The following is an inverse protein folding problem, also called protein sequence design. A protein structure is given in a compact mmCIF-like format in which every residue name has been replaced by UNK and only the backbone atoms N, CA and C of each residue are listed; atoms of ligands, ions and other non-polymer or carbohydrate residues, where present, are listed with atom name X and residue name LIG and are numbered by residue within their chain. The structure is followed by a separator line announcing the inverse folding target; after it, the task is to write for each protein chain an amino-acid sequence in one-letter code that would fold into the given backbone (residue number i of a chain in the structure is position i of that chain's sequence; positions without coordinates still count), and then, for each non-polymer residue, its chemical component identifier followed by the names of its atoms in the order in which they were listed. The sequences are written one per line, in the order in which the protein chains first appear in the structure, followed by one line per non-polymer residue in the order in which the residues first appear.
data_IF_889310059784
#
_entry.id   IF_889310059784
#
_cell.length_a   1.000
_cell.length_b   1.000
_cell.length_c   1.000
_cell.angle_alpha   90.00
_cell.angle_beta   90.00
_cell.angle_gamma   90.00
#
_symmetry.space_group_name_H-M   'P 1'
#
loop_
_entity.id
_entity.type
_entity.pdbx_description
1 polymer ?
#
# COMPACT_ATOMS: atom_id res chain seq x y z
N UNK A 1 -51.54 18.49 32.80
CA UNK A 1 -50.25 19.71 33.33
C UNK A 1 -49.07 18.54 33.36
N UNK A 2 -48.76 18.52 32.06
CA UNK A 2 -47.91 19.18 31.13
C UNK A 2 -46.42 19.34 32.01
N UNK A 3 -45.49 17.90 30.96
CA UNK A 3 -44.12 17.91 31.31
C UNK A 3 -43.30 18.94 30.96
N UNK A 4 -42.38 19.88 31.45
CA UNK A 4 -41.79 20.75 30.52
C UNK A 4 -40.29 20.10 29.92
N UNK A 5 -40.79 20.23 28.59
CA UNK A 5 -39.31 20.35 27.84
C UNK A 5 -38.60 21.14 27.73
N UNK A 6 -37.09 21.31 27.19
CA UNK A 6 -36.56 21.92 26.44
C UNK A 6 -35.72 22.97 27.80
N UNK A 7 -34.16 23.17 27.04
CA UNK A 7 -33.42 23.62 26.61
C UNK A 7 -31.82 23.39 26.72
N UNK A 8 -31.17 22.49 26.50
CA UNK A 8 -29.30 22.93 26.63
C UNK A 8 -29.35 23.38 26.06
N UNK A 9 -28.73 24.88 26.03
CA UNK A 9 -28.02 25.86 25.29
C UNK A 9 -26.93 25.39 24.88
N UNK A 10 -26.60 25.84 23.93
CA UNK A 10 -25.11 25.20 23.26
C UNK A 10 -24.89 25.80 22.10
N UNK A 11 -24.59 27.86 22.24
CA UNK A 11 -24.25 28.18 21.60
C UNK A 11 -23.32 28.11 20.31
N UNK A 12 -24.01 27.24 18.80
CA UNK A 12 -23.88 26.83 17.51
C UNK A 12 -23.56 28.54 17.02
N UNK A 13 -22.20 29.19 17.25
CA UNK A 13 -21.88 30.72 16.52
C UNK A 13 -22.17 29.60 14.67
N UNK A 14 -23.55 30.22 14.42
CA UNK A 14 -22.90 30.03 12.62
C UNK A 14 -22.41 30.43 11.83
N UNK A 15 -20.74 30.25 12.04
CA UNK A 15 -20.05 30.91 10.60
C UNK A 15 -20.66 31.21 9.76
N UNK A 16 -21.11 32.00 8.82
CA UNK A 16 -21.36 32.42 7.44
C UNK A 16 -20.12 32.89 7.14
N UNK A 17 -20.34 31.50 5.77
CA UNK A 17 -19.56 31.38 4.97
C UNK A 17 -19.76 32.62 3.87
N UNK A 18 -19.27 33.48 3.09
CA UNK A 18 -19.41 34.33 2.42
C UNK A 18 -18.96 33.60 0.31
N UNK A 19 -20.00 33.10 0.20
CA UNK A 19 -19.94 32.83 -1.50
C UNK A 19 -19.85 34.08 -2.48
N UNK A 20 -18.17 34.79 -2.25
CA UNK A 20 -17.79 35.69 -3.37
C UNK A 20 -15.71 35.54 -3.42
N UNK A 21 -15.69 34.51 -4.89
CA UNK A 21 -14.20 34.81 -5.01
C UNK A 21 -14.37 33.63 -6.56
N UNK A 22 -14.98 34.32 -7.53
CA UNK A 22 -14.98 33.19 -8.59
C UNK A 22 -13.22 33.70 -9.43
N UNK A 23 -13.00 32.73 -9.25
CA UNK A 23 -11.18 32.75 -10.21
C UNK A 23 -11.51 31.76 -11.28
N UNK A 24 -12.19 32.26 -12.14
CA UNK A 24 -12.14 32.07 -13.86
C UNK A 24 -10.63 31.97 -14.06
N UNK A 25 -9.67 31.39 -14.19
CA UNK A 25 -8.08 31.39 -14.67
C UNK A 25 -8.11 30.19 -15.29
N UNK A 26 -7.97 30.32 -16.96
CA UNK A 26 -7.83 29.22 -17.64
C UNK A 26 -6.56 28.34 -17.28
N UNK A 27 -6.88 27.10 -16.57
CA UNK A 27 -5.79 26.11 -16.59
C UNK A 27 -5.31 25.71 -17.64
N UNK A 28 -3.81 26.41 -17.60
CA UNK A 28 -2.61 25.78 -18.71
C UNK A 28 -2.98 24.37 -19.14
N UNK A 29 -2.94 24.07 -19.73
CA UNK A 29 -3.05 22.67 -20.33
C UNK A 29 -1.57 22.00 -20.06
N UNK A 30 -1.56 21.23 -18.95
CA UNK A 30 -0.77 20.23 -18.81
C UNK A 30 -0.39 19.16 -19.48
N UNK A 31 0.91 18.85 -19.99
CA UNK A 31 1.39 18.15 -20.64
C UNK A 31 0.62 16.53 -20.51
N UNK A 32 0.07 16.35 -21.62
CA UNK A 32 -0.38 14.86 -21.92
C UNK A 32 0.01 13.66 -21.41
N UNK A 33 0.65 13.45 -19.89
CA UNK A 33 0.69 11.97 -19.32
C UNK A 33 0.15 11.40 -20.05
N UNK A 34 -0.09 10.21 -20.99
CA UNK A 34 -0.12 9.40 -20.72
C UNK A 34 -0.81 8.06 -19.73
N UNK A 35 -1.82 7.85 -19.19
CA UNK A 35 -1.84 7.35 -18.50
C UNK A 35 -2.08 6.25 -18.62
N UNK A 36 -2.33 5.13 -18.76
CA UNK A 36 -3.07 3.81 -18.98
C UNK A 36 -3.81 3.50 -17.56
N UNK A 37 -5.31 3.11 -17.55
CA UNK A 37 -5.97 2.67 -16.25
C UNK A 37 -5.66 1.23 -16.22
N UNK A 38 -5.05 0.35 -15.40
CA UNK A 38 -4.99 -0.98 -15.44
C UNK A 38 -6.05 -1.47 -14.08
N UNK A 39 -6.90 -2.66 -14.44
CA UNK A 39 -7.36 -3.20 -13.93
C UNK A 39 -6.48 -3.94 -13.16
N UNK A 40 -7.03 -4.72 -11.87
CA UNK A 40 -6.05 -5.34 -11.22
C UNK A 40 -5.90 -6.64 -11.73
N UNK A 41 -6.76 -7.55 -12.57
CA UNK A 41 -6.19 -8.66 -13.42
C UNK A 41 -5.13 -8.06 -14.44
N UNK A 42 -5.07 -6.55 -14.91
CA UNK A 42 -3.31 -6.53 -15.60
C UNK A 42 -2.92 -6.45 -15.21
N UNK A 43 -2.20 -5.13 -14.23
CA UNK A 43 -1.22 -5.39 -13.18
C UNK A 43 -1.02 -7.09 -12.78
N UNK A 44 -1.47 -8.07 -12.45
CA UNK A 44 -1.53 -9.08 -11.79
C UNK A 44 -0.51 -9.75 -12.64
N UNK A 45 -1.19 -9.88 -14.72
CA UNK A 45 -0.59 -10.44 -15.43
C UNK A 45 1.07 -9.63 -15.77
N UNK A 46 0.47 -8.08 -15.42
CA UNK A 46 2.52 -7.72 -15.80
C UNK A 46 3.18 -8.21 -14.75
N UNK A 47 3.20 -8.26 -13.51
CA UNK A 47 3.76 -8.75 -12.65
C UNK A 47 4.03 -10.58 -12.97
N UNK A 48 2.98 -11.23 -12.85
CA UNK A 48 3.52 -12.67 -13.33
C UNK A 48 4.53 -12.64 -14.84
N UNK A 49 4.76 -11.95 -15.84
CA UNK A 49 4.84 -11.74 -17.08
C UNK A 49 6.54 -11.50 -16.52
N UNK A 50 6.53 -10.05 -15.67
CA UNK A 50 7.85 -9.84 -15.48
C UNK A 50 9.06 -10.47 -14.57
N UNK A 51 8.04 -11.47 -13.74
CA UNK A 51 8.69 -12.80 -12.36
C UNK A 51 8.36 -13.79 -13.84
N UNK A 52 7.91 -14.22 -14.81
CA UNK A 52 8.18 -15.17 -15.36
C UNK A 52 9.74 -15.26 -16.17
N UNK A 53 9.54 -13.69 -16.86
CA UNK A 53 10.64 -13.37 -18.04
C UNK A 53 12.01 -13.26 -16.94
N UNK A 54 12.10 -12.98 -15.85
CA UNK A 54 13.21 -12.69 -15.19
C UNK A 54 13.78 -14.64 -14.67
N UNK A 55 12.83 -15.13 -14.47
CA UNK A 55 12.88 -16.42 -13.91
C UNK A 55 13.45 -17.07 -14.93
N UNK A 56 13.17 -17.30 -15.75
CA UNK A 56 13.33 -18.08 -17.21
C UNK A 56 14.67 -17.34 -17.49
N UNK A 57 14.99 -15.96 -17.60
CA UNK A 57 16.67 -15.12 -17.88
C UNK A 57 17.61 -15.16 -17.02
N UNK A 58 17.13 -15.63 -15.41
CA UNK A 58 17.99 -16.05 -14.46
C UNK A 58 18.66 -17.21 -14.21
N UNK A 59 17.62 -18.33 -14.58
CA UNK A 59 17.57 -19.60 -14.49
C UNK A 59 17.63 -19.92 -13.00
N UNK A 60 16.42 -19.31 -12.24
CA UNK A 60 16.24 -19.00 -10.53
C UNK A 60 14.83 -19.10 -10.50
N UNK A 61 14.57 -19.45 -9.20
CA UNK A 61 12.93 -19.88 -8.96
C UNK A 61 12.63 -18.60 -9.06
N UNK A 62 10.83 -18.40 -8.70
CA UNK A 62 9.72 -17.48 -9.00
C UNK A 62 10.25 -16.75 -7.77
N UNK A 63 10.37 -17.06 -6.45
CA UNK A 63 10.71 -16.86 -5.69
C UNK A 63 11.86 -15.51 -5.38
N UNK A 64 12.86 -15.85 -6.23
CA UNK A 64 14.48 -15.50 -6.02
C UNK A 64 14.31 -14.32 -7.14
N UNK A 65 13.19 -14.58 -8.47
CA UNK A 65 12.84 -13.56 -9.48
C UNK A 65 11.92 -12.31 -8.40
N UNK A 66 10.85 -12.82 -7.39
CA UNK A 66 10.39 -11.46 -6.97
C UNK A 66 11.00 -10.95 -6.21
N UNK A 67 12.35 -11.60 -5.39
CA UNK A 67 13.06 -10.95 -4.12
C UNK A 67 14.26 -9.49 -5.40
N UNK A 68 14.74 -10.59 -6.65
CA UNK A 68 15.33 -9.74 -6.99
C UNK A 68 14.79 -8.29 -7.75
N UNK A 69 13.73 -8.69 -8.24
CA UNK A 69 12.82 -7.37 -8.97
C UNK A 69 12.61 -6.41 -7.76
N UNK A 70 12.21 -6.89 -6.81
CA UNK A 70 12.05 -5.88 -5.54
C UNK A 70 13.28 -5.03 -4.61
N UNK A 71 14.44 -5.55 -5.12
CA UNK A 71 15.87 -5.05 -4.97
C UNK A 71 16.14 -3.94 -5.79
N UNK A 72 15.63 -3.87 -7.18
CA UNK A 72 15.99 -3.10 -8.44
C UNK A 72 14.89 -2.41 -8.83
N UNK A 73 13.84 -2.32 -7.59
CA UNK A 73 12.60 -1.52 -8.25
C UNK A 73 12.32 -1.99 -9.10
N UNK A 74 11.46 -2.94 -9.84
CA UNK A 74 10.69 -3.56 -10.72
C UNK A 74 11.70 -3.18 -11.91
N UNK A 75 13.43 -2.90 -11.75
CA UNK A 75 13.92 -2.53 -13.29
C UNK A 75 14.35 -4.37 -13.50
N UNK A 76 13.69 -4.75 -14.60
CA UNK A 76 14.29 -6.23 -14.96
C UNK A 76 15.25 -6.28 -15.55
N UNK A 77 15.91 -5.09 -16.88
CA UNK A 77 17.46 -4.80 -17.56
C UNK A 77 18.47 -4.63 -16.32
N UNK A 78 18.12 -4.16 -15.00
CA UNK A 78 19.31 -3.56 -14.15
C UNK A 78 19.14 -4.98 -13.59
N UNK A 79 18.39 -5.81 -13.22
CA UNK A 79 18.50 -7.27 -12.56
C UNK A 79 19.34 -8.26 -12.98
N UNK A 80 19.09 -8.26 -14.52
CA UNK A 80 20.05 -8.93 -15.25
C UNK A 80 21.10 -8.63 -15.65
N UNK A 81 21.54 -6.82 -15.67
CA UNK A 81 22.71 -6.82 -16.02
C UNK A 81 23.71 -6.85 -14.62
N UNK A 82 23.06 -6.69 -14.13
CA UNK A 82 24.01 -6.84 -12.53
C UNK A 82 24.70 -8.62 -11.90
N UNK A 83 23.04 -9.35 -12.23
CA UNK A 83 23.46 -10.67 -12.09
C UNK A 83 23.92 -11.72 -12.92
N UNK A 84 24.67 -10.74 -14.10
CA UNK A 84 25.33 -11.66 -14.95
C UNK A 84 26.87 -11.40 -14.92
N UNK A 85 27.06 -10.24 -14.09
CA UNK A 85 28.08 -9.56 -13.58
C UNK A 85 28.72 -10.29 -11.61
N UNK A 86 27.84 -11.23 -11.86
CA UNK A 86 28.19 -11.50 -10.16
C UNK A 86 27.94 -12.73 -9.91
N UNK A 87 28.97 -13.37 -9.58
CA UNK A 87 29.46 -14.83 -9.03
C UNK A 87 28.69 -14.90 -7.92
N UNK A 88 28.40 -16.43 -7.97
CA UNK A 88 27.20 -16.91 -6.88
C UNK A 88 27.43 -16.45 -5.33
N UNK A 89 28.65 -16.33 -4.70
CA UNK A 89 28.21 -15.14 -3.57
C UNK A 89 27.07 -14.10 -3.67
N UNK A 90 27.25 -13.62 -4.97
CA UNK A 90 25.83 -12.53 -4.73
C UNK A 90 24.51 -12.91 -4.91
N UNK A 91 24.26 -14.16 -5.37
CA UNK A 91 23.24 -14.93 -5.70
C UNK A 91 22.90 -15.59 -3.98
N UNK A 92 24.06 -15.89 -3.40
CA UNK A 92 23.76 -16.24 -1.78
C UNK A 92 23.24 -15.35 -0.96
N UNK A 93 23.85 -13.93 -1.16
CA UNK A 93 23.41 -13.04 -0.70
C UNK A 93 22.18 -12.76 -0.97
N UNK A 94 21.83 -13.11 -2.08
CA UNK A 94 20.15 -12.15 -2.67
C UNK A 94 19.34 -13.07 -1.97
N UNK A 95 19.39 -14.83 -2.19
CA UNK A 95 18.60 -15.52 -1.37
C UNK A 95 18.53 -14.98 0.05
N UNK A 96 19.94 -14.92 0.58
CA UNK A 96 19.70 -14.78 1.78
C UNK A 96 19.03 -13.50 2.62
N UNK A 97 19.27 -12.49 1.38
CA UNK A 97 18.39 -10.88 1.60
C UNK A 97 16.88 -11.30 1.46
N UNK A 98 16.31 -12.06 0.48
CA UNK A 98 14.90 -12.25 0.31
C UNK A 98 14.46 -13.37 1.28
N UNK A 99 15.06 -13.39 2.14
CA UNK A 99 14.57 -13.92 3.67
C UNK A 99 14.69 -13.21 4.41
N UNK A 100 14.53 -12.93 5.11
CA UNK A 100 14.26 -11.67 6.59
C UNK A 100 14.71 -10.57 5.56
N UNK A 101 14.42 -9.85 4.61
CA UNK A 101 14.59 -8.26 4.42
C UNK A 101 14.19 -7.10 5.08
N UNK A 102 12.84 -7.50 5.35
CA UNK A 102 11.71 -6.13 5.46
C UNK A 102 11.82 -5.94 7.27
N UNK A 103 11.88 -5.04 7.89
CA UNK A 103 11.83 -4.44 9.44
C UNK A 103 10.39 -4.35 9.52
N UNK A 104 9.65 -3.92 8.16
CA UNK A 104 8.11 -4.14 8.53
C UNK A 104 7.21 -4.20 7.10
N UNK A 105 6.15 -4.46 7.48
CA UNK A 105 4.97 -5.04 6.51
C UNK A 105 3.82 -4.30 7.16
N UNK A 106 3.32 -3.69 6.08
CA UNK A 106 1.81 -2.99 6.06
C UNK A 106 1.02 -3.83 5.27
N UNK A 107 0.04 -4.62 5.64
CA UNK A 107 -0.65 -5.41 4.79
C UNK A 107 -1.91 -4.75 4.68
N UNK A 108 -2.31 -4.79 3.24
CA UNK A 108 -3.66 -4.15 2.69
C UNK A 108 -4.30 -4.69 2.08
N UNK A 109 -4.33 -5.76 2.03
CA UNK A 109 -5.13 -6.76 1.23
C UNK A 109 -6.23 -7.47 2.05
N UNK A 110 -7.77 -6.98 1.61
CA UNK A 110 -9.08 -6.98 2.18
C UNK A 110 -9.62 -8.41 1.41
N UNK A 111 -8.65 -9.49 0.80
CA UNK A 111 -9.22 -10.75 0.55
C UNK A 111 -8.07 -11.70 1.34
N UNK A 112 -8.88 -13.22 1.29
CA UNK A 112 -8.12 -14.46 1.98
C UNK A 112 -7.08 -14.08 0.92
N UNK A 113 -5.54 -14.49 2.11
CA UNK A 113 -4.39 -14.70 1.76
C UNK A 113 -3.23 -15.18 3.20
N UNK A 114 -2.23 -16.29 2.86
CA UNK A 114 -1.43 -16.48 3.65
C UNK A 114 -0.51 -15.95 4.55
N UNK A 115 -0.42 -15.69 5.59
CA UNK A 115 0.39 -14.80 6.35
C UNK A 115 1.95 -15.20 6.00
N UNK A 116 1.87 -16.70 6.58
CA UNK A 116 3.34 -17.36 6.44
C UNK A 116 4.40 -16.72 5.61
N UNK A 117 3.99 -16.43 4.76
CA UNK A 117 5.19 -16.01 3.35
C UNK A 117 5.69 -14.40 4.30
N UNK A 118 4.40 -13.50 4.33
CA UNK A 118 4.48 -12.36 4.97
C UNK A 118 5.68 -12.70 5.85
N UNK A 119 5.20 -13.19 7.09
CA UNK A 119 6.42 -13.47 8.35
C UNK A 119 7.46 -14.08 7.99
N UNK A 120 7.79 -14.54 6.61
CA UNK A 120 9.05 -15.36 6.58
C UNK A 120 10.04 -14.47 6.00
N UNK A 121 9.47 -13.47 5.12
CA UNK A 121 10.83 -12.44 4.59
C UNK A 121 10.71 -10.94 5.68
N UNK A 122 10.18 -11.08 6.76
CA UNK A 122 10.24 -10.39 7.63
C UNK A 122 11.83 -10.36 8.85
N UNK A 123 12.37 -9.81 8.85
CA UNK A 123 13.67 -9.46 10.22
C UNK A 123 13.26 -9.87 11.20
N UNK A 124 14.21 -10.98 11.91
CA UNK A 124 13.79 -11.05 13.54
C UNK A 124 13.77 -9.50 13.72
N UNK A 125 12.42 -9.59 14.97
CA UNK A 125 11.99 -8.40 15.14
C UNK A 125 11.46 -7.72 14.64
N UNK A 126 10.95 -7.85 13.14
CA UNK A 126 10.14 -7.30 12.27
C UNK A 126 8.77 -6.85 12.43
N UNK A 127 7.79 -5.89 12.10
CA UNK A 127 6.43 -5.64 12.33
C UNK A 127 6.10 -5.79 11.15
N UNK A 128 4.41 -6.66 11.72
CA UNK A 128 3.88 -7.16 10.48
C UNK A 128 2.11 -6.21 11.01
N UNK A 129 1.69 -5.11 10.32
CA UNK A 129 0.61 -4.48 10.72
C UNK A 129 -0.24 -4.49 9.61
N UNK A 130 -1.40 -5.11 10.21
CA UNK A 130 -2.73 -5.69 9.86
C UNK A 130 -3.33 -4.31 9.49
N UNK A 131 -4.08 -3.70 8.32
CA UNK A 131 -4.70 -2.74 8.03
C UNK A 131 -6.17 -2.61 7.69
N UNK A 132 -6.40 -3.95 7.13
CA UNK A 132 -7.43 -4.62 6.55
C UNK A 132 -8.32 -5.89 7.09
N UNK A 133 -9.37 -5.98 7.11
CA UNK A 133 -10.36 -6.82 7.45
C UNK A 133 -10.73 -7.89 6.65
N UNK A 134 -9.33 -9.45 6.35
CA UNK A 134 -10.46 -10.15 6.17
C UNK A 134 -11.48 -11.03 6.10
N UNK A 135 -12.09 -11.71 4.89
CA UNK A 135 -13.56 -12.54 5.53
C UNK A 135 -13.15 -13.70 6.47
N UNK A 136 -12.00 -14.36 6.39
CA UNK A 136 -11.59 -15.36 7.12
C UNK A 136 -10.76 -15.34 8.24
N UNK A 137 -11.05 -15.80 9.44
CA UNK A 137 -9.56 -15.82 10.11
C UNK A 137 -8.33 -16.06 9.58
N UNK A 138 -7.19 -15.38 10.28
CA UNK A 138 -5.94 -16.02 9.42
C UNK A 138 -4.74 -16.91 9.90
N UNK A 139 -4.51 -17.95 9.87
CA UNK A 139 -3.82 -19.16 10.42
C UNK A 139 -2.37 -18.13 10.57
N UNK A 140 -2.11 -18.19 11.79
CA UNK A 140 -1.03 -17.37 12.20
C UNK A 140 0.07 -18.69 12.80
N UNK A 141 0.89 -19.04 11.84
CA UNK A 141 2.23 -19.48 12.06
C UNK A 141 3.11 -19.00 13.72
N UNK A 142 2.43 -19.24 15.18
CA UNK A 142 3.18 -18.80 16.25
C UNK A 142 4.85 -19.27 16.15
N UNK A 143 5.35 -20.42 15.84
CA UNK A 143 6.50 -20.88 15.66
C UNK A 143 7.29 -19.30 15.02
N UNK A 144 6.81 -19.09 13.78
CA UNK A 144 7.46 -18.08 13.38
C UNK A 144 7.80 -16.35 14.25
N UNK A 145 7.10 -16.27 14.83
CA UNK A 145 6.90 -15.18 15.94
C UNK A 145 7.72 -15.27 17.27
N UNK A 146 7.68 -16.53 17.26
CA UNK A 146 8.78 -17.20 18.38
C UNK A 146 10.10 -16.83 18.00
N UNK A 147 10.18 -17.68 16.85
CA UNK A 147 12.08 -18.18 16.28
C UNK A 147 12.47 -16.65 16.26
N UNK A 148 11.63 -15.67 15.30
CA UNK A 148 12.21 -14.58 14.88
C UNK A 148 11.61 -13.39 15.70
N UNK A 149 11.17 -13.37 16.78
CA UNK A 149 11.12 -12.35 17.75
C UNK A 149 10.14 -11.35 17.09
N UNK A 150 9.31 -11.69 16.07
CA UNK A 150 8.55 -10.67 15.01
C UNK A 150 7.19 -10.73 16.16
N UNK A 151 6.70 -9.36 15.29
CA UNK A 151 5.18 -8.35 16.37
C UNK A 151 4.56 -8.07 14.91
N UNK A 152 3.42 -8.78 15.26
CA UNK A 152 1.89 -8.56 14.45
C UNK A 152 0.70 -8.19 15.21
N UNK A 153 0.14 -7.21 14.26
CA UNK A 153 -0.45 -6.05 14.88
C UNK A 153 -1.90 -5.79 14.06
N UNK A 154 -2.82 -4.73 14.54
CA UNK A 154 -3.77 -4.10 14.14
C UNK A 154 -3.94 -2.79 13.96
N UNK A 155 -4.42 -2.07 12.66
CA UNK A 155 -4.54 -1.10 13.14
C UNK A 155 -5.71 -0.46 12.15
N UNK A 156 -6.67 0.66 12.36
CA UNK A 156 -8.03 0.50 11.70
C UNK A 156 -8.42 2.54 10.89
N UNK A 157 -8.38 3.31 12.17
CA UNK A 157 -8.16 4.52 11.91
C UNK A 157 -7.28 5.39 13.16
N UNK A 158 -7.12 6.52 12.33
CA UNK A 158 -6.17 7.39 13.22
C UNK A 158 -6.82 8.27 14.17
N UNK A 159 -6.86 8.72 15.24
CA UNK A 159 -7.32 9.98 16.27
C UNK A 159 -7.15 11.27 14.89
N UNK A 160 -8.09 12.21 15.76
CA UNK A 160 -8.28 13.60 14.90
C UNK A 160 -7.03 13.87 14.79
N UNK A 161 -5.71 14.24 15.76
CA UNK A 161 -4.67 14.99 16.08
C UNK A 161 -3.87 14.08 15.16
N UNK A 162 -3.25 12.86 15.19
CA UNK A 162 -3.12 11.70 13.92
C UNK A 162 -3.39 12.10 12.96
N UNK A 163 -4.69 12.49 12.09
CA UNK A 163 -4.97 13.02 10.89
C UNK A 163 -4.47 13.73 10.97
N UNK A 164 -4.46 14.97 11.56
CA UNK A 164 -4.23 16.04 11.16
C UNK A 164 -2.64 16.36 10.90
N UNK A 165 -2.10 15.96 12.05
CA UNK A 165 -0.61 15.61 11.21
C UNK A 165 0.16 15.15 10.36
N UNK A 166 -0.70 13.53 10.08
CA UNK A 166 -0.47 13.15 8.44
C UNK A 166 -1.47 14.53 7.42
N UNK A 167 -2.05 14.76 7.48
CA UNK A 167 -2.38 15.91 6.52
C UNK A 167 -1.53 16.92 6.60
N UNK A 168 -1.15 17.33 7.34
CA UNK A 168 -0.08 18.04 7.53
C UNK A 168 1.66 17.58 6.93
N UNK A 169 2.04 16.66 7.33
CA UNK A 169 3.10 16.12 6.56
C UNK A 169 3.46 15.50 5.05
N UNK A 170 1.58 15.49 4.61
CA UNK A 170 1.55 14.98 3.65
C UNK A 170 1.53 16.52 2.25
N UNK A 171 1.00 17.12 2.79
CA UNK A 171 0.72 18.82 2.15
C UNK A 171 2.34 18.79 1.88
N UNK A 172 3.37 18.76 2.91
CA UNK A 172 4.64 19.37 3.58
C UNK A 172 5.96 18.38 2.22
N UNK A 173 4.89 17.67 1.89
CA UNK A 173 5.90 15.99 1.25
C UNK A 173 5.20 16.31 -0.21
N UNK A 174 4.23 16.57 -0.83
CA UNK A 174 3.45 16.99 -2.34
C UNK A 174 3.08 15.24 -2.12
N UNK A 175 3.09 14.57 -1.09
CA UNK A 175 2.18 13.35 -1.08
C UNK A 175 0.54 13.26 -1.24
N UNK A 176 0.16 12.92 -2.17
CA UNK A 176 -1.38 13.31 -2.89
C UNK A 176 -1.88 11.71 -3.52
N UNK A 177 -2.93 11.46 -3.02
CA UNK A 177 -3.63 9.97 -4.00
C UNK A 177 -3.57 10.26 -5.52
N UNK A 178 -3.57 9.32 -6.52
CA UNK A 178 -4.40 9.28 -7.31
C UNK A 178 -5.58 8.68 -7.09
N UNK A 179 -6.62 9.89 -7.94
CA UNK A 179 -7.93 10.12 -8.08
C UNK A 179 -8.29 9.63 -9.00
N UNK A 180 -9.57 9.01 -9.59
CA UNK A 180 -10.63 9.33 -10.59
C UNK A 180 -11.76 10.52 -9.92
N UNK A 181 -11.93 11.14 -10.81
CA UNK A 181 -13.28 12.26 -10.09
C UNK A 181 -14.27 11.81 -11.32
N UNK A 182 -15.38 11.05 -10.52
CA UNK A 182 -16.84 11.33 -10.96
C UNK A 182 -17.53 11.63 -10.65
N UNK A 183 -18.90 11.81 -11.66
CA UNK A 183 -20.05 12.34 -11.15
C UNK A 183 -20.86 11.82 -10.04
N UNK A 184 -21.46 12.28 -9.53
CA UNK A 184 -22.38 11.48 -8.09
C UNK A 184 -23.18 10.60 -9.03
N UNK A 185 -24.00 10.87 -10.38
CA UNK A 185 -25.01 9.40 -11.10
C UNK A 185 -23.99 8.45 -11.25
N UNK A 186 -22.93 8.15 -11.03
CA UNK A 186 -22.27 7.26 -11.99
C UNK A 186 -21.96 6.56 -10.69
N UNK A 187 -21.73 6.84 -9.38
CA UNK A 187 -21.78 6.17 -8.18
C UNK A 187 -22.16 4.43 -8.23
N UNK A 188 -23.43 4.34 -8.56
CA UNK A 188 -23.68 3.00 -8.74
C UNK A 188 -23.18 2.03 -9.51
N UNK A 189 -22.76 2.74 -10.40
CA UNK A 189 -21.68 2.05 -11.58
C UNK A 189 -20.67 1.02 -11.47
N UNK A 190 -19.85 2.10 -10.22
CA UNK A 190 -18.71 1.60 -9.74
C UNK A 190 -18.35 1.50 -8.67
N UNK A 191 -19.53 0.87 -7.58
CA UNK A 191 -19.59 0.69 -6.44
C UNK A 191 -19.43 -1.05 -6.43
N UNK A 192 -18.07 -1.30 -6.05
CA UNK A 192 -17.65 -3.01 -6.29
C UNK A 192 -18.20 -3.89 -5.03
#
# INVERSE_FOLDING_TARGET
MHSDHDIYDTDLEEEVFSDEDTIDEPIHSHNSKNYRILKAMDIRRLMEEDISKTSTILSVSTDISVALLRHYNWNITRANEEWNVGNVTLARRLILVATSTLVGIIDTVSAEHPIFPLLNILKPHGKLVMVCEPPKALELPVFLLLMGRKIMGGSIIGGMKETQEMLDFAAKHNITPEVEVVSMDYVNTNVF
#
